data_IF_563613313935
#
_entry.id   IF_563613313935
#
_cell.length_a   1.000
_cell.length_b   1.000
_cell.length_c   1.000
_cell.angle_alpha   90.00
_cell.angle_beta   90.00
_cell.angle_gamma   90.00
#
_symmetry.space_group_name_H-M   'P 1'
#
loop_
_entity.id
_entity.type
_entity.pdbx_description
1 polymer ?
#
# COMPACT_ATOMS: atom_id res chain seq x y z
N UNK A 1 -62.81 61.78 -3.66
CA UNK A 1 -61.33 61.27 -3.39
C UNK A 1 -60.99 60.78 -1.75
N UNK A 2 -60.44 59.14 -2.15
CA UNK A 2 -59.69 58.92 -0.85
C UNK A 2 -59.39 59.06 0.61
N UNK A 3 -60.30 58.04 1.32
CA UNK A 3 -60.03 57.33 2.35
C UNK A 3 -58.78 57.85 2.49
N UNK A 4 -57.77 58.14 3.06
CA UNK A 4 -56.58 57.76 3.58
C UNK A 4 -56.63 56.53 5.08
N UNK A 5 -56.53 55.46 4.40
CA UNK A 5 -56.26 54.49 6.03
C UNK A 5 -55.11 54.57 6.92
N UNK A 6 -55.60 54.94 8.00
CA UNK A 6 -54.58 55.21 8.69
C UNK A 6 -53.83 54.18 9.28
N UNK A 7 -52.16 53.78 8.60
CA UNK A 7 -51.70 52.35 9.01
C UNK A 7 -51.46 52.64 10.54
N UNK A 8 -52.38 52.48 11.09
CA UNK A 8 -52.24 52.69 12.77
C UNK A 8 -50.41 51.59 12.71
N UNK A 9 -49.39 51.85 12.91
CA UNK A 9 -48.34 50.41 13.36
C UNK A 9 -48.99 50.58 14.84
N UNK A 10 -49.38 48.94 14.48
CA UNK A 10 -49.68 48.02 15.95
C UNK A 10 -48.44 47.56 15.54
N UNK A 11 -47.17 47.72 16.39
CA UNK A 11 -46.35 47.62 17.10
C UNK A 11 -46.91 47.13 18.72
N UNK A 12 -47.47 46.59 18.25
CA UNK A 12 -48.46 46.14 19.69
C UNK A 12 -47.05 45.33 20.39
N UNK A 13 -46.94 45.90 21.90
CA UNK A 13 -45.76 45.72 22.44
C UNK A 13 -45.75 44.29 23.05
N UNK A 14 -44.78 43.33 22.75
CA UNK A 14 -44.76 41.72 23.07
C UNK A 14 -44.85 41.88 24.65
N UNK A 15 -45.79 41.74 25.06
CA UNK A 15 -45.60 41.55 26.50
C UNK A 15 -44.16 40.77 27.11
N UNK A 16 -43.57 41.30 28.33
CA UNK A 16 -41.88 41.04 28.63
C UNK A 16 -42.19 39.24 28.98
N UNK A 17 -43.64 39.08 29.56
CA UNK A 17 -43.46 37.81 29.76
C UNK A 17 -43.73 36.93 28.44
N UNK A 18 -44.32 37.41 27.72
CA UNK A 18 -44.79 36.41 26.44
C UNK A 18 -43.34 36.48 25.31
N UNK A 19 -42.20 37.59 25.45
CA UNK A 19 -41.10 37.85 24.98
C UNK A 19 -39.95 36.50 25.60
N UNK A 20 -40.13 36.65 26.68
CA UNK A 20 -39.12 35.51 27.73
C UNK A 20 -39.66 33.92 27.47
N UNK A 21 -41.00 34.07 27.36
CA UNK A 21 -41.63 32.58 27.39
C UNK A 21 -41.13 32.26 25.64
N UNK A 22 -41.21 32.87 24.49
CA UNK A 22 -41.14 32.56 23.22
C UNK A 22 -39.28 32.47 23.13
N UNK A 23 -38.61 33.38 24.23
CA UNK A 23 -36.92 32.90 24.01
C UNK A 23 -36.87 31.62 24.37
N UNK A 24 -37.39 31.46 25.44
CA UNK A 24 -37.06 30.04 26.02
C UNK A 24 -37.40 28.98 25.11
N UNK A 25 -38.44 29.00 24.75
CA UNK A 25 -39.11 28.15 23.75
C UNK A 25 -38.64 27.76 22.64
N UNK A 26 -37.73 28.92 22.00
CA UNK A 26 -37.07 29.26 20.49
C UNK A 26 -35.67 27.85 21.24
N UNK A 27 -34.97 28.83 22.30
CA UNK A 27 -33.38 28.29 22.93
C UNK A 27 -33.87 26.40 23.04
N UNK A 28 -34.69 26.42 23.28
CA UNK A 28 -34.96 24.53 23.60
C UNK A 28 -34.93 23.85 22.51
N UNK A 29 -35.66 24.55 21.24
CA UNK A 29 -36.02 23.90 20.19
C UNK A 29 -34.89 24.05 19.55
N UNK A 30 -34.20 24.83 19.37
CA UNK A 30 -32.59 25.12 18.82
C UNK A 30 -31.53 24.28 19.72
N UNK A 31 -31.96 23.81 20.84
CA UNK A 31 -30.80 23.14 21.45
C UNK A 31 -31.22 21.82 21.22
N UNK A 32 -32.62 21.45 21.04
CA UNK A 32 -32.85 19.80 20.55
C UNK A 32 -32.89 19.33 19.17
N UNK A 33 -33.01 20.35 18.12
CA UNK A 33 -32.47 20.44 16.92
C UNK A 33 -30.75 19.78 16.41
N UNK A 34 -30.10 20.99 17.26
CA UNK A 34 -28.83 21.21 17.37
C UNK A 34 -28.13 19.99 18.08
N UNK A 35 -29.09 19.47 19.28
CA UNK A 35 -28.59 17.74 20.01
C UNK A 35 -28.77 16.46 19.23
N UNK A 36 -30.05 16.72 18.19
CA UNK A 36 -30.20 15.32 17.22
C UNK A 36 -29.48 15.79 16.24
N UNK A 37 -29.40 16.58 15.40
CA UNK A 37 -28.28 16.64 14.20
C UNK A 37 -26.64 16.82 15.19
N UNK A 38 -26.42 17.21 16.36
CA UNK A 38 -24.92 16.67 16.78
C UNK A 38 -24.68 15.35 16.97
N UNK A 39 -25.75 14.14 18.10
CA UNK A 39 -25.98 13.47 17.97
C UNK A 39 -25.99 12.60 16.48
N UNK A 40 -27.02 12.92 15.69
CA UNK A 40 -26.52 11.99 14.36
C UNK A 40 -24.92 12.26 13.65
N UNK A 41 -24.12 13.71 14.01
CA UNK A 41 -23.01 13.53 13.68
C UNK A 41 -22.16 12.45 14.51
N UNK A 42 -22.27 12.30 16.05
CA UNK A 42 -21.69 11.63 16.83
C UNK A 42 -21.84 9.83 16.41
N UNK A 43 -22.86 9.88 16.00
CA UNK A 43 -23.42 8.41 15.41
C UNK A 43 -22.64 7.84 13.97
N UNK A 44 -22.82 9.04 13.29
CA UNK A 44 -22.17 8.62 11.93
C UNK A 44 -20.49 8.63 11.92
N UNK A 45 -19.90 8.67 13.43
CA UNK A 45 -18.44 8.91 13.14
C UNK A 45 -17.70 7.89 14.01
N UNK A 46 -18.47 6.57 14.46
CA UNK A 46 -18.06 5.43 15.30
C UNK A 46 -17.50 4.31 13.89
N UNK A 47 -17.76 4.69 12.99
CA UNK A 47 -17.16 3.65 11.76
C UNK A 47 -16.76 4.50 10.38
N UNK A 48 -17.37 5.58 10.35
CA UNK A 48 -17.07 6.76 9.23
C UNK A 48 -16.37 7.86 8.86
N UNK A 49 -15.48 7.85 9.55
CA UNK A 49 -14.13 8.72 9.17
C UNK A 49 -14.12 9.07 8.13
N UNK A 50 -14.08 10.89 7.65
CA UNK A 50 -13.70 10.68 6.43
C UNK A 50 -12.39 10.84 6.19
N UNK A 51 -12.25 9.28 4.97
CA UNK A 51 -11.15 8.30 4.99
C UNK A 51 -10.06 9.49 3.71
N UNK A 52 -9.42 10.48 4.18
CA UNK A 52 -8.83 11.05 3.09
C UNK A 52 -7.55 10.04 2.32
N UNK A 53 -7.35 8.74 3.34
CA UNK A 53 -7.09 7.96 2.02
C UNK A 53 -7.83 6.51 1.90
N UNK A 54 -7.70 5.66 0.85
CA UNK A 54 -7.86 4.54 0.72
C UNK A 54 -7.17 3.32 0.53
N UNK A 55 -7.33 2.23 1.04
CA UNK A 55 -6.60 0.73 0.30
C UNK A 55 -7.11 0.08 0.49
N UNK A 56 -7.05 -0.72 -0.79
CA UNK A 56 -7.76 -2.11 -1.63
C UNK A 56 -6.90 -3.17 -1.27
N UNK A 57 -6.81 -4.15 -0.44
CA UNK A 57 -5.89 -5.50 -0.99
C UNK A 57 -6.13 -6.59 -1.49
N UNK A 58 -5.50 -7.07 -2.56
CA UNK A 58 -5.82 -7.81 -3.19
C UNK A 58 -4.77 -9.28 -2.85
N UNK A 59 -5.20 -10.68 -2.92
CA UNK A 59 -4.44 -11.78 -2.96
C UNK A 59 -3.28 -11.47 -4.21
N UNK A 60 -1.88 -11.49 -4.11
CA UNK A 60 -0.77 -11.75 -4.94
C UNK A 60 -1.08 -12.70 -6.24
N UNK A 61 -1.15 -12.69 -7.29
CA UNK A 61 -0.89 -14.05 -8.34
C UNK A 61 -0.23 -14.82 -7.89
N UNK A 62 -0.44 -15.96 -8.22
CA UNK A 62 0.12 -17.24 -7.10
C UNK A 62 -0.36 -17.47 -5.78
N UNK A 63 -0.36 -18.94 -5.70
CA UNK A 63 -0.69 -19.55 -4.12
C UNK A 63 0.17 -19.44 -3.20
N UNK A 64 -0.15 -18.69 -2.09
CA UNK A 64 0.81 -18.53 -0.85
C UNK A 64 1.00 -20.19 -0.66
N UNK A 65 2.62 -20.29 -0.69
CA UNK A 65 3.02 -22.11 -0.09
C UNK A 65 3.67 -22.23 1.04
N UNK A 66 4.53 -23.20 1.25
CA UNK A 66 4.87 -23.21 2.54
C UNK A 66 6.35 -22.85 2.37
N UNK A 67 6.93 -22.14 0.64
CA UNK A 67 8.35 -21.29 1.03
C UNK A 67 7.63 -20.31 1.88
N UNK A 68 9.21 -19.32 1.94
CA UNK A 68 9.12 -18.13 3.04
C UNK A 68 9.33 -16.85 2.53
N UNK A 69 9.24 -16.79 1.09
CA UNK A 69 9.67 -15.77 0.31
C UNK A 69 8.22 -15.51 -0.94
N UNK A 70 7.17 -16.38 -0.19
CA UNK A 70 5.46 -15.63 -1.55
C UNK A 70 5.06 -14.61 -1.34
N UNK A 71 4.76 -14.15 -2.42
CA UNK A 71 3.76 -13.27 -2.59
C UNK A 71 2.12 -13.17 -2.34
N UNK A 72 2.36 -12.51 -0.95
CA UNK A 72 1.48 -12.46 -0.03
C UNK A 72 -0.26 -11.74 -0.94
N UNK A 73 0.00 -10.19 -1.16
CA UNK A 73 -0.65 -9.07 -1.22
C UNK A 73 -0.47 -8.48 -2.37
N UNK A 74 -0.89 -7.79 -3.07
CA UNK A 74 -1.07 -6.57 -3.36
C UNK A 74 -2.18 -5.56 -3.33
N UNK A 75 -1.34 -4.37 -2.73
CA UNK A 75 -2.80 -3.38 -1.73
C UNK A 75 -2.10 -1.94 -2.94
N UNK A 76 -3.20 -1.20 -3.03
CA UNK A 76 -3.18 -0.62 -3.85
C UNK A 76 -3.89 0.90 -3.09
N UNK A 77 -3.13 1.89 -3.34
CA UNK A 77 -3.86 3.33 -2.80
C UNK A 77 -5.09 3.94 -3.56
N UNK A 78 -6.29 3.61 -3.35
CA UNK A 78 -7.25 3.65 -4.78
C UNK A 78 -7.62 5.11 -4.01
N UNK A 79 -7.53 6.24 -2.67
CA UNK A 79 -7.52 7.52 -2.71
C UNK A 79 -6.31 8.11 -1.73
N UNK A 80 -6.01 9.20 -1.93
CA UNK A 80 -5.04 9.85 -1.48
C UNK A 80 -4.06 10.99 -1.73
N UNK A 81 -3.07 11.43 -1.04
CA UNK A 81 -1.84 12.11 -1.97
C UNK A 81 -0.81 11.26 -1.38
N UNK A 82 0.02 11.78 -2.24
CA UNK A 82 1.52 11.06 -2.02
C UNK A 82 1.86 10.65 -1.02
N UNK A 83 2.42 9.60 -0.55
CA UNK A 83 3.03 9.54 1.04
C UNK A 83 4.24 9.12 0.49
N UNK A 84 5.13 9.27 1.75
CA UNK A 84 6.46 8.79 1.52
C UNK A 84 6.75 7.55 2.40
N UNK A 85 7.52 7.06 2.05
CA UNK A 85 7.81 5.38 2.75
C UNK A 85 8.26 5.38 4.30
N UNK A 86 9.18 6.82 4.56
CA UNK A 86 9.92 7.17 5.65
C UNK A 86 8.72 7.27 6.95
N UNK A 87 7.56 7.78 6.40
CA UNK A 87 6.49 7.96 7.84
C UNK A 87 5.48 7.14 7.62
N UNK A 88 5.33 5.85 7.12
CA UNK A 88 4.49 5.02 7.08
C UNK A 88 4.82 3.82 7.50
N UNK A 89 4.02 3.06 8.46
CA UNK A 89 4.22 1.57 8.45
C UNK A 89 2.99 0.78 8.16
N UNK A 90 3.47 -0.17 7.54
CA UNK A 90 2.21 -1.36 7.40
C UNK A 90 2.81 -2.54 7.87
N UNK A 91 1.52 -2.76 8.99
CA UNK A 91 1.63 -4.34 9.62
C UNK A 91 0.69 -4.94 9.18
N UNK A 92 0.65 -6.60 9.20
CA UNK A 92 0.34 -7.66 8.24
C UNK A 92 0.03 -8.85 9.91
N UNK A 93 -1.57 -8.85 9.88
CA UNK A 93 -1.80 -9.91 10.60
C UNK A 93 -2.36 -11.12 9.85
N UNK A 94 -2.39 -12.39 9.86
CA UNK A 94 -2.62 -13.49 9.50
C UNK A 94 -4.03 -14.35 10.62
N UNK A 95 -5.17 -14.76 9.85
CA UNK A 95 -5.45 -15.00 10.51
C UNK A 95 -6.53 -14.27 12.48
N UNK A 96 -5.84 -13.44 12.20
CA UNK A 96 -6.31 -12.41 13.49
C UNK A 96 -5.61 -12.68 14.45
N UNK A 97 -4.20 -13.21 14.18
CA UNK A 97 -3.25 -13.24 14.97
C UNK A 97 -2.11 -12.24 15.23
N UNK A 98 -1.69 -11.90 16.30
CA UNK A 98 -0.71 -10.50 16.51
C UNK A 98 -0.01 -9.58 15.03
N UNK A 99 -1.05 -8.74 14.96
CA UNK A 99 0.15 -8.35 14.14
C UNK A 99 1.88 -7.82 13.70
N UNK A 100 2.10 -8.29 12.77
CA UNK A 100 3.57 -8.02 12.72
C UNK A 100 4.46 -6.98 11.25
N UNK A 101 4.80 -6.26 11.51
CA UNK A 101 5.28 -5.02 10.99
C UNK A 101 6.38 -5.64 9.67
N UNK A 102 5.78 -5.18 8.82
CA UNK A 102 6.37 -5.35 7.32
C UNK A 102 7.73 -4.34 6.85
N UNK A 103 8.64 -4.76 6.66
CA UNK A 103 9.85 -3.83 6.19
C UNK A 103 8.94 -3.05 4.96
N UNK A 104 8.90 -1.92 5.15
CA UNK A 104 8.92 -0.78 3.89
C UNK A 104 9.82 -0.35 2.93
N UNK A 105 10.09 0.53 1.88
CA UNK A 105 11.06 0.53 1.08
C UNK A 105 12.18 1.57 2.20
N UNK A 106 13.45 1.09 1.78
CA UNK A 106 14.57 1.42 2.76
C UNK A 106 14.53 0.99 4.35
N UNK A 107 13.39 0.25 4.06
CA UNK A 107 13.83 -0.34 6.19
C UNK A 107 14.04 -2.09 5.70
N UNK A 108 15.13 -2.61 6.57
CA UNK A 108 15.72 -3.49 6.56
C UNK A 108 14.83 -4.35 7.44
N UNK A 109 14.51 -6.09 7.44
CA UNK A 109 13.92 -6.64 8.63
C UNK A 109 13.18 -7.37 8.24
N UNK A 110 12.02 -6.88 9.73
CA UNK A 110 10.38 -8.06 9.48
C UNK A 110 10.54 -9.43 9.17
N UNK A 111 9.31 -9.81 9.25
CA UNK A 111 8.83 -11.01 8.29
C UNK A 111 7.98 -10.99 7.37
N UNK A 112 8.19 -9.80 6.75
CA UNK A 112 7.07 -9.58 5.66
C UNK A 112 7.95 -8.05 5.30
N UNK A 113 7.97 -8.10 3.80
CA UNK A 113 8.83 -6.91 3.01
C UNK A 113 7.80 -6.42 2.06
N UNK A 114 7.58 -5.11 2.20
CA UNK A 114 6.56 -4.27 1.03
C UNK A 114 7.54 -4.18 0.17
N UNK A 115 7.35 -4.04 -1.35
CA UNK A 115 7.78 -3.64 -2.41
C UNK A 115 7.27 -2.78 -3.42
N UNK A 116 7.61 -1.74 -3.70
CA UNK A 116 7.43 -0.83 -4.70
C UNK A 116 7.80 -1.03 -5.99
N UNK A 117 7.24 -1.36 -7.00
CA UNK A 117 7.53 -1.15 -8.17
C UNK A 117 7.65 -0.18 -9.06
N UNK A 118 7.41 0.70 -8.52
CA UNK A 118 7.21 2.23 -9.33
C UNK A 118 8.71 2.82 -9.42
N UNK A 119 8.30 3.69 -10.49
CA UNK A 119 9.66 4.59 -10.53
C UNK A 119 9.71 5.23 -9.80
N UNK A 120 8.76 5.99 -8.97
CA UNK A 120 9.15 7.05 -8.10
C UNK A 120 9.04 6.38 -6.47
N UNK A 121 10.06 5.07 -6.30
CA UNK A 121 10.06 3.91 -5.22
C UNK A 121 10.57 4.83 -3.43
N UNK A 122 10.34 6.17 -3.89
CA UNK A 122 9.93 6.89 -2.30
C UNK A 122 8.97 7.38 -2.22
N UNK A 123 7.71 7.47 -2.85
CA UNK A 123 6.42 7.82 -2.37
C UNK A 123 5.42 6.53 -2.69
N UNK A 124 4.77 6.57 -2.37
CA UNK A 124 3.39 5.67 -2.74
C UNK A 124 2.50 6.64 -3.13
N UNK A 125 1.88 6.90 -4.27
CA UNK A 125 0.85 7.09 -5.06
C UNK A 125 -0.27 6.76 -5.17
N UNK A 126 -1.64 7.39 -5.61
CA UNK A 126 -2.95 6.89 -5.67
C UNK A 126 -2.34 6.29 -7.16
N UNK A 127 -3.17 5.10 -7.03
CA UNK A 127 -3.17 4.34 -8.21
C UNK A 127 -2.22 3.06 -8.47
N UNK A 128 -1.24 3.13 -7.88
CA UNK A 128 0.34 2.36 -7.20
C UNK A 128 -0.08 1.44 -6.35
N UNK A 129 0.15 0.01 -7.29
CA UNK A 129 0.38 -1.07 -6.61
C UNK A 129 1.74 -1.26 -6.08
N UNK A 130 1.82 -2.01 -4.81
CA UNK A 130 2.83 -2.55 -4.04
C UNK A 130 2.41 -3.77 -3.73
N UNK A 131 3.44 -4.78 -3.35
CA UNK A 131 3.63 -5.99 -3.06
C UNK A 131 4.15 -6.12 -1.97
N UNK A 132 3.02 -7.07 -0.83
CA UNK A 132 3.49 -8.00 0.66
C UNK A 132 4.32 -9.19 0.22
N UNK A 133 5.52 -9.51 0.24
CA UNK A 133 5.95 -10.57 0.09
C UNK A 133 6.35 -10.90 1.54
N UNK A 134 6.01 -12.50 1.71
CA UNK A 134 7.38 -12.68 2.50
C UNK A 134 8.92 -12.34 2.86
N UNK A 135 9.26 -12.50 3.95
CA UNK A 135 11.07 -12.46 4.20
C UNK A 135 11.50 -13.63 5.38
N UNK A 136 11.37 -14.74 4.65
CA UNK A 136 12.49 -15.54 5.17
C UNK A 136 11.34 -16.05 6.86
N UNK A 137 9.99 -15.94 6.29
CA UNK A 137 9.27 -16.79 7.52
C UNK A 137 8.00 -16.93 6.74
N UNK A 138 7.42 -18.27 6.67
CA UNK A 138 5.97 -18.74 6.02
C UNK A 138 5.19 -18.41 7.11
N UNK A 139 4.50 -17.51 6.65
CA UNK A 139 3.21 -16.63 7.26
C UNK A 139 2.37 -17.36 6.60
N UNK A 140 1.92 -17.93 5.56
CA UNK A 140 0.73 -17.80 5.27
C UNK A 140 0.93 -19.64 4.01
N UNK A 141 0.22 -20.67 4.36
CA UNK A 141 0.74 -22.06 3.23
C UNK A 141 -0.46 -22.19 3.17
N UNK A 142 -1.65 -21.95 3.96
CA UNK A 142 -2.73 -22.63 4.01
C UNK A 142 -3.94 -21.88 2.65
N UNK A 143 -4.39 -22.67 2.16
CA UNK A 143 -5.73 -21.97 1.03
C UNK A 143 -6.83 -21.12 2.08
N UNK A 144 -7.07 -20.66 3.52
CA UNK A 144 -7.74 -20.35 4.30
C UNK A 144 -6.87 -18.77 4.44
N UNK A 145 -5.72 -18.53 4.40
CA UNK A 145 -4.86 -17.42 4.73
C UNK A 145 -5.50 -16.11 4.63
N UNK A 146 -5.96 -15.63 5.73
CA UNK A 146 -6.90 -14.33 5.77
C UNK A 146 -6.20 -13.41 6.34
N UNK A 147 -5.81 -12.41 5.37
CA UNK A 147 -4.42 -11.16 5.96
C UNK A 147 -5.21 -10.22 5.98
N UNK A 148 -4.67 -9.19 7.07
CA UNK A 148 -5.11 -8.50 7.47
C UNK A 148 -4.19 -6.88 7.56
N UNK A 149 -4.34 -5.79 6.57
CA UNK A 149 -3.43 -5.05 6.68
C UNK A 149 -3.57 -3.77 7.30
N UNK A 150 -2.74 -3.07 7.91
CA UNK A 150 -2.96 -1.91 8.73
C UNK A 150 -2.00 -1.03 8.47
N UNK A 151 -2.60 0.15 7.83
CA UNK A 151 -1.53 1.49 7.55
C UNK A 151 -1.26 2.36 8.00
N UNK A 152 -0.52 2.62 8.53
CA UNK A 152 -0.11 4.37 9.87
C UNK A 152 0.60 4.70 9.70
N UNK A 153 0.16 6.42 9.67
CA UNK A 153 0.88 7.02 9.95
C UNK A 153 1.77 7.65 10.91
N UNK A 154 2.91 7.38 11.05
CA UNK A 154 4.56 7.39 11.98
C UNK A 154 4.25 8.37 12.77
N UNK A 155 4.03 9.65 11.96
CA UNK A 155 4.17 11.01 12.46
C UNK A 155 3.06 11.23 13.16
N UNK A 156 1.53 11.08 12.98
CA UNK A 156 0.41 11.65 13.53
C UNK A 156 0.10 9.96 14.63
N UNK A 157 0.34 8.95 14.19
CA UNK A 157 0.05 7.44 15.40
C UNK A 157 -1.38 7.80 14.48
N UNK A 158 -1.82 8.08 13.42
CA UNK A 158 -2.96 7.57 12.31
C UNK A 158 -3.42 6.69 12.01
N UNK A 159 -4.20 5.54 12.72
CA UNK A 159 -4.67 4.66 11.43
C UNK A 159 -5.13 5.20 9.88
N UNK A 160 -4.73 5.05 9.07
CA UNK A 160 -4.79 5.43 7.86
C UNK A 160 -6.08 4.30 7.07
N UNK A 161 -6.04 3.24 6.83
CA UNK A 161 -6.45 2.11 6.65
C UNK A 161 -6.60 1.03 7.82
N UNK A 162 -7.50 -0.07 7.22
CA UNK A 162 -6.85 -1.29 7.48
C UNK A 162 -7.89 -1.90 6.66
N UNK A 163 -7.25 -3.43 5.56
CA UNK A 163 -7.88 -3.77 4.65
C UNK A 163 -7.12 -5.08 4.77
N UNK A 164 -8.10 -6.19 4.15
CA UNK A 164 -8.08 -8.24 4.10
C UNK A 164 -8.17 -8.35 2.43
N UNK A 165 -7.44 -9.06 2.59
CA UNK A 165 -7.04 -10.48 1.28
C UNK A 165 -8.26 -11.30 1.49
N UNK A 166 -8.89 -11.67 0.39
CA UNK A 166 -9.94 -12.82 0.23
C UNK A 166 -11.59 -12.40 0.36
N UNK A 167 -11.64 -11.10 0.78
CA UNK A 167 -13.27 -10.51 1.13
C UNK A 167 -12.78 -9.56 0.29
N UNK A 168 -13.81 -9.28 -1.09
CA UNK A 168 -14.51 -8.78 -1.86
C UNK A 168 -14.29 -6.96 -1.35
N UNK A 169 -13.91 -5.94 -1.71
CA UNK A 169 -13.59 -5.00 -0.75
C UNK A 169 -15.13 -4.23 -1.48
N UNK A 170 -15.92 -4.23 -0.17
CA UNK A 170 -16.84 -3.38 0.22
C UNK A 170 -17.13 -3.27 1.92
N UNK A 171 -17.37 -1.78 1.84
CA UNK A 171 -17.62 -2.08 3.56
C UNK A 171 -18.61 -2.36 3.91
N UNK A 172 -18.59 -3.62 4.58
CA UNK A 172 -20.04 -4.41 5.48
C UNK A 172 -21.63 -4.08 4.71
N UNK A 173 -21.50 -5.38 4.12
CA UNK A 173 -22.89 -5.64 4.15
C UNK A 173 -23.34 -7.42 4.42
N UNK A 174 -23.98 -7.71 5.48
CA UNK A 174 -24.29 -8.77 6.21
C UNK A 174 -25.52 -9.02 5.27
N UNK A 175 -25.76 -10.03 4.19
CA UNK A 175 -26.49 -10.62 3.90
C UNK A 175 -25.76 -12.11 3.43
N UNK A 176 -27.05 -13.21 4.25
CA UNK A 176 -26.37 -14.50 3.51
C UNK A 176 -27.77 -14.78 2.54
N UNK A 177 -26.81 -15.31 1.86
CA UNK A 177 -27.61 -16.36 0.72
C UNK A 177 -26.73 -17.61 0.06
N UNK A 178 -27.50 -18.90 1.33
CA UNK A 178 -27.03 -20.31 0.49
C UNK A 178 -28.02 -20.57 -0.41
N UNK A 179 -27.27 -21.40 -1.53
CA UNK A 179 -28.00 -22.70 -1.80
C UNK A 179 -27.12 -23.15 -3.12
N UNK A 180 -27.00 -24.25 -3.17
CA UNK A 180 -25.82 -25.09 -3.87
C UNK A 180 -26.21 -26.31 -5.35
N UNK A 181 -25.57 -26.64 -5.84
CA UNK A 181 -25.63 -27.65 -7.27
C UNK A 181 -25.22 -27.50 -8.61
N UNK A 182 -24.27 -27.82 -9.58
CA UNK A 182 -24.11 -29.31 -9.78
C UNK A 182 -22.70 -29.41 -10.92
N UNK A 183 -22.06 -30.04 -10.51
CA UNK A 183 -20.56 -30.59 -10.83
C UNK A 183 -20.49 -30.78 -12.66
N UNK A 184 -19.85 -30.77 -13.22
CA UNK A 184 -19.35 -31.19 -14.19
C UNK A 184 -17.85 -32.21 -14.47
N UNK A 185 -18.14 -33.45 -14.96
CA UNK A 185 -17.18 -34.07 -15.11
C UNK A 185 -16.41 -34.40 -16.51
N UNK A 186 -15.38 -34.09 -16.87
CA UNK A 186 -15.32 -34.64 -17.99
C UNK A 186 -13.30 -34.95 -18.24
N UNK A 187 -13.11 -35.98 -17.88
CA UNK A 187 -11.99 -36.89 -18.21
C UNK A 187 -12.20 -36.99 -19.98
N UNK A 188 -10.81 -35.99 -20.50
CA UNK A 188 -10.06 -36.74 -21.60
C UNK A 188 -8.63 -36.12 -21.48
N UNK A 189 -7.66 -36.91 -21.61
CA UNK A 189 -6.26 -37.07 -22.26
C UNK A 189 -5.95 -37.40 -23.39
N UNK A 190 -5.11 -36.82 -23.86
CA UNK A 190 -4.10 -37.00 -24.98
C UNK A 190 -3.07 -36.04 -25.39
N UNK A 191 -1.49 -37.08 -25.30
CA UNK A 191 -0.47 -36.78 -25.66
C UNK A 191 0.60 -36.76 -26.56
N UNK A 192 1.14 -36.04 -26.97
CA UNK A 192 2.43 -35.25 -27.61
C UNK A 192 2.39 -34.54 -28.66
N UNK A 193 3.38 -33.66 -29.24
CA UNK A 193 4.93 -34.39 -29.30
C UNK A 193 6.09 -33.14 -28.52
N UNK A 194 7.22 -33.33 -28.57
CA UNK A 194 8.52 -32.65 -28.25
C UNK A 194 9.03 -31.53 -29.36
N UNK A 195 9.35 -30.54 -29.08
CA UNK A 195 9.74 -29.66 -29.93
C UNK A 195 11.35 -29.53 -29.42
N UNK A 196 12.16 -29.98 -30.03
CA UNK A 196 13.84 -29.64 -30.51
C UNK A 196 13.46 -28.19 -30.81
N UNK A 197 14.66 -27.23 -29.87
CA UNK A 197 15.36 -25.91 -30.70
C UNK A 197 16.62 -25.68 -29.44
N UNK A 198 17.40 -26.17 -30.17
CA UNK A 198 18.93 -25.46 -29.75
C UNK A 198 19.22 -24.10 -30.03
N UNK A 199 19.51 -23.31 -28.83
CA UNK A 199 20.16 -21.97 -29.16
C UNK A 199 21.33 -21.74 -28.35
N UNK A 200 22.40 -21.93 -28.49
CA UNK A 200 23.65 -21.23 -28.09
C UNK A 200 23.91 -20.19 -28.94
N UNK A 201 23.28 -19.44 -27.99
CA UNK A 201 24.27 -17.75 -28.63
C UNK A 201 24.79 -17.37 -27.24
N UNK A 202 26.33 -17.50 -27.25
CA UNK A 202 27.14 -16.49 -26.14
C UNK A 202 26.73 -15.36 -27.22
N UNK A 203 26.84 -14.16 -25.80
CA UNK A 203 26.34 -12.98 -26.11
C UNK A 203 27.20 -12.06 -25.15
N UNK A 204 28.36 -10.78 -25.43
CA UNK A 204 29.37 -10.13 -25.31
C UNK A 204 28.91 -9.39 -23.86
N UNK A 205 29.31 -9.55 -22.88
CA UNK A 205 29.93 -8.38 -21.74
C UNK A 205 29.58 -6.73 -22.09
N UNK A 206 28.46 -6.41 -21.52
CA UNK A 206 28.42 -5.09 -20.85
C UNK A 206 27.60 -4.95 -20.11
N UNK A 207 27.09 -4.84 -18.68
CA UNK A 207 26.12 -4.39 -17.90
C UNK A 207 24.66 -4.95 -18.26
N UNK A 208 24.36 -5.43 -16.94
CA UNK A 208 23.09 -6.13 -16.76
C UNK A 208 23.21 -7.81 -17.21
N UNK A 209 23.52 -8.62 -16.69
CA UNK A 209 22.77 -9.94 -17.07
C UNK A 209 22.10 -10.42 -16.41
N UNK A 210 21.17 -9.86 -16.72
CA UNK A 210 19.54 -10.50 -16.43
C UNK A 210 19.08 -11.49 -16.92
N UNK A 211 20.00 -12.77 -16.08
CA UNK A 211 19.96 -14.15 -16.63
C UNK A 211 18.25 -14.30 -16.08
N UNK A 212 17.85 -15.83 -17.34
CA UNK A 212 16.72 -15.74 -16.71
C UNK A 212 16.66 -16.84 -15.51
N UNK A 213 15.70 -16.60 -14.76
CA UNK A 213 14.84 -17.39 -13.54
C UNK A 213 13.72 -18.05 -13.50
N UNK A 214 13.62 -18.75 -12.33
CA UNK A 214 12.78 -19.25 -11.97
C UNK A 214 12.21 -19.19 -10.65
N UNK A 215 13.35 -18.98 -9.49
CA UNK A 215 13.50 -18.40 -8.82
C UNK A 215 14.27 -17.69 -8.12
N UNK A 216 14.21 -16.48 -7.39
CA UNK A 216 15.37 -15.67 -6.59
C UNK A 216 16.33 -15.87 -6.49
N UNK A 217 16.83 -17.59 -5.87
CA UNK A 217 17.79 -18.22 -5.50
C UNK A 217 18.82 -18.32 -6.97
N UNK A 218 18.20 -18.24 -8.17
CA UNK A 218 19.15 -18.59 -9.29
C UNK A 218 19.93 -16.89 -10.23
N UNK A 219 19.17 -16.16 -9.16
CA UNK A 219 19.77 -14.65 -9.49
C UNK A 219 20.87 -14.61 -8.75
N UNK A 220 22.01 -14.76 -9.29
CA UNK A 220 23.45 -14.28 -8.29
C UNK A 220 23.61 -12.60 -7.68
N UNK A 221 24.30 -12.68 -7.02
CA UNK A 221 24.42 -11.24 -5.87
C UNK A 221 23.00 -10.46 -5.68
N UNK A 222 22.15 -11.36 -4.68
CA UNK A 222 21.14 -11.16 -3.55
C UNK A 222 19.94 -10.39 -5.03
N UNK A 223 19.92 -10.89 -6.33
CA UNK A 223 18.92 -10.21 -6.86
C UNK A 223 17.56 -10.94 -7.02
N UNK A 224 16.14 -10.95 -7.75
CA UNK A 224 15.19 -11.12 -7.60
C UNK A 224 14.36 -11.76 -8.44
N UNK A 225 13.30 -12.61 -8.80
CA UNK A 225 13.55 -13.14 -9.71
C UNK A 225 12.20 -12.47 -10.24
N UNK A 226 11.61 -11.95 -11.31
CA UNK A 226 10.78 -10.83 -11.60
C UNK A 226 10.17 -11.53 -13.16
N UNK A 227 8.70 -12.03 -13.38
CA UNK A 227 8.87 -12.42 -14.89
C UNK A 227 9.61 -13.35 -15.63
N UNK A 228 10.83 -13.91 -14.90
CA UNK A 228 11.59 -14.39 -15.70
C UNK A 228 12.94 -14.25 -15.83
N UNK A 229 13.27 -13.40 -15.41
CA UNK A 229 14.47 -12.64 -15.31
C UNK A 229 14.87 -11.83 -13.88
N UNK A 230 16.13 -11.44 -14.21
CA UNK A 230 16.69 -11.31 -12.82
C UNK A 230 16.85 -9.64 -12.42
N UNK A 231 16.17 -9.36 -11.47
CA UNK A 231 16.20 -7.91 -11.20
C UNK A 231 17.15 -7.00 -10.13
N UNK A 232 18.18 -6.60 -10.11
CA UNK A 232 18.86 -6.08 -9.22
C UNK A 232 18.28 -4.86 -8.90
N UNK A 233 18.92 -4.30 -7.17
CA UNK A 233 18.49 -3.20 -6.56
C UNK A 233 19.20 -2.53 -6.89
N UNK A 234 19.32 -0.77 -7.82
CA UNK A 234 20.37 0.03 -8.52
C UNK A 234 19.81 1.64 -7.56
N UNK A 235 20.30 1.99 -6.58
CA UNK A 235 19.72 2.97 -5.22
C UNK A 235 19.54 4.31 -6.13
N UNK A 236 20.77 4.55 -6.94
CA UNK A 236 20.92 6.12 -8.14
C UNK A 236 20.73 5.39 -9.51
N UNK A 237 20.25 4.61 -9.87
CA UNK A 237 19.80 4.26 -11.33
C UNK A 237 20.82 4.69 -12.36
N UNK A 238 22.33 4.14 -12.00
CA UNK A 238 22.83 4.23 -12.97
C UNK A 238 23.72 3.41 -13.83
N UNK A 239 22.46 2.08 -13.75
CA UNK A 239 22.96 0.77 -14.18
C UNK A 239 23.77 -0.08 -13.72
N UNK A 240 24.23 0.05 -12.72
CA UNK A 240 25.15 -1.02 -11.92
C UNK A 240 24.57 -1.33 -10.43
N UNK A 241 24.26 -2.45 -10.50
CA UNK A 241 23.51 -2.84 -8.86
C UNK A 241 23.92 -2.44 -8.03
N UNK A 242 23.93 -2.44 -6.51
CA UNK A 242 24.14 -1.91 -5.19
C UNK A 242 25.14 -2.24 -5.07
N UNK A 243 24.98 -4.09 -5.16
CA UNK A 243 26.08 -5.17 -4.50
C UNK A 243 27.46 -4.97 -5.87
N UNK A 244 27.37 -4.53 -6.77
CA UNK A 244 28.47 -4.18 -7.78
C UNK A 244 28.64 -2.78 -7.96
N UNK A 245 27.70 -1.79 -7.31
CA UNK A 245 28.30 -0.36 -6.98
C UNK A 245 29.65 0.54 -6.32
N UNK A 246 30.61 0.84 -6.45
CA UNK A 246 31.32 1.03 -5.82
C UNK A 246 30.59 2.45 -5.26
N UNK A 247 29.55 2.80 -5.47
CA UNK A 247 29.15 4.16 -4.59
C UNK A 247 27.48 3.90 -4.88
N UNK A 248 27.26 3.04 -4.25
CA UNK A 248 25.46 3.15 -4.34
C UNK A 248 24.28 3.79 -4.02
N UNK A 249 24.41 5.22 -3.94
CA UNK A 249 23.92 6.19 -3.94
C UNK A 249 24.31 7.53 -4.50
N UNK A 250 25.40 7.54 -5.43
CA UNK A 250 26.09 8.79 -5.91
C UNK A 250 26.18 8.03 -7.76
N UNK A 251 25.56 7.82 -8.36
CA UNK A 251 25.37 7.72 -9.78
C UNK A 251 26.67 7.71 -10.46
N UNK A 252 27.49 6.33 -10.48
CA UNK A 252 28.36 6.50 -11.41
C UNK A 252 28.82 6.03 -12.57
N UNK A 253 27.93 5.21 -13.64
CA UNK A 253 28.03 4.66 -14.59
C UNK A 253 28.98 3.83 -15.11
N UNK A 254 30.33 4.61 -14.62
CA UNK A 254 31.64 3.99 -15.47
C UNK A 254 32.28 3.50 -14.23
N UNK A 255 31.77 3.32 -12.94
CA UNK A 255 32.38 2.80 -11.85
C UNK A 255 34.32 3.24 -11.48
N UNK A 256 34.14 4.39 -12.00
CA UNK A 256 35.58 4.85 -11.80
C UNK A 256 36.19 5.14 -10.48
N UNK A 257 37.26 4.36 -10.20
CA UNK A 257 38.03 4.37 -8.84
C UNK A 257 39.40 4.30 -9.25
N UNK A 258 40.06 5.75 -8.85
CA UNK A 258 41.21 5.96 -9.43
C UNK A 258 42.37 5.84 -8.52
N UNK A 259 42.27 4.95 -7.09
CA UNK A 259 42.95 4.95 -6.20
C UNK A 259 43.25 3.79 -6.11
N UNK A 260 41.81 2.98 -6.34
CA UNK A 260 41.55 1.15 -6.21
C UNK A 260 41.17 1.44 -4.91
N UNK A 261 40.63 1.91 -4.04
CA UNK A 261 40.59 1.68 -2.56
C UNK A 261 38.79 0.59 -2.55
N UNK A 262 38.48 0.61 -3.27
CA UNK A 262 37.05 0.18 -3.40
C UNK A 262 35.71 1.14 -3.45
N UNK A 263 36.11 2.63 -3.40
CA UNK A 263 35.20 3.33 -2.88
C UNK A 263 34.72 4.54 -4.63
N UNK A 264 34.11 4.51 -5.49
CA UNK A 264 34.11 5.48 -6.36
C UNK A 264 34.27 6.67 -6.34
N UNK A 265 34.88 7.12 -7.26
CA UNK A 265 35.68 8.85 -7.43
C UNK A 265 34.24 9.71 -6.93
N UNK A 266 32.98 9.27 -7.57
CA UNK A 266 32.23 10.09 -6.94
C UNK A 266 31.26 10.07 -5.68
N UNK A 267 32.24 9.21 -4.80
CA UNK A 267 31.58 8.72 -3.50
C UNK A 267 32.68 9.26 -2.41
N UNK A 268 33.72 8.67 -2.81
CA UNK A 268 35.02 9.16 -2.18
C UNK A 268 35.75 10.41 -2.08
N UNK A 269 36.06 10.89 -0.89
CA UNK A 269 36.59 12.30 -0.64
C UNK A 269 37.66 12.60 -0.35
N UNK A 270 38.59 11.65 -1.61
CA UNK A 270 40.28 11.57 -1.25
C UNK A 270 39.90 10.93 -2.89
N UNK A 271 39.64 10.98 -3.79
CA UNK A 271 40.02 10.38 -4.62
C UNK A 271 41.16 9.82 -5.18
N UNK A 272 42.16 10.26 -5.27
CA UNK A 272 43.42 10.07 -5.43
C UNK A 272 44.32 9.77 -4.38
N UNK A 273 43.89 9.47 -3.12
CA UNK A 273 44.52 9.09 -1.88
C UNK A 273 45.51 7.93 -2.01
N UNK A 274 45.51 7.64 -0.81
CA UNK A 274 46.25 5.83 -0.66
C UNK A 274 44.80 5.35 -0.42
N UNK A 275 44.83 4.17 -0.47
CA UNK A 275 43.84 2.87 -0.81
C UNK A 275 43.69 2.60 0.98
N UNK A 276 42.57 3.79 1.67
CA UNK A 276 42.46 3.41 2.88
C UNK A 276 41.09 3.76 3.64
#
# INVERSE_FOLDING_TARGET
>A
MSKLDRFDDREDAVSPVIATILMVAITVVLAGTLYVWAAGLAESNTDGTLSLYAFDAKEAPGTPTEATDDNLAIITMSQGQDITWSVLSVTLSVNGAASTTCAVPGQTGGSCVVVDSSEEANTWSVGEDVTVIENGVDMCSDANCEMSFAITNLRTGQSLAKTTTGVGSNPVSDNTDTTPTDPVDDTSQEPQEPVDNDDSTGDDSTGGDSGACTASSECMAGGYCYNGQCVYDDQDMDGVSDQQDNCPQNANANQADSDQDGTGDACDSTPYGPMT
#
